data_IF_633815653098
#
_entry.id   IF_633815653098
#
_cell.length_a   1.000
_cell.length_b   1.000
_cell.length_c   1.000
_cell.angle_alpha   90.00
_cell.angle_beta   90.00
_cell.angle_gamma   90.00
#
_symmetry.space_group_name_H-M   'P 1'
#
loop_
_entity.id
_entity.type
_entity.pdbx_description
1 polymer ?
#
# COMPACT_ATOMS: atom_id res chain seq x y z
N UNK A 1 -15.59 -25.19 20.68
CA UNK A 1 -15.51 -23.91 19.91
C UNK A 1 -14.01 -23.81 19.04
N UNK A 2 -14.27 -22.86 18.21
CA UNK A 2 -12.90 -22.79 17.85
C UNK A 2 -12.19 -22.05 18.02
N UNK A 3 -10.50 -22.14 18.21
CA UNK A 3 -9.92 -21.07 18.92
C UNK A 3 -10.53 -19.94 17.81
N UNK A 4 -10.52 -18.61 18.29
CA UNK A 4 -10.44 -17.42 17.45
C UNK A 4 -9.18 -17.25 16.52
N UNK A 5 -9.58 -16.90 15.02
CA UNK A 5 -8.32 -16.45 14.25
C UNK A 5 -7.47 -15.33 14.80
N UNK A 6 -6.44 -15.54 15.05
CA UNK A 6 -5.73 -14.21 15.75
C UNK A 6 -5.10 -13.39 14.40
N UNK A 7 -5.92 -12.33 14.34
CA UNK A 7 -5.23 -11.29 13.28
C UNK A 7 -3.90 -11.25 13.03
N UNK A 8 -3.26 -11.04 11.58
CA UNK A 8 -2.34 -11.35 11.27
C UNK A 8 -1.40 -9.96 11.21
N UNK A 9 -0.21 -9.85 11.73
CA UNK A 9 0.53 -8.32 11.42
C UNK A 9 1.22 -8.26 9.89
N UNK A 10 0.55 -7.25 9.51
CA UNK A 10 1.10 -6.91 8.05
C UNK A 10 1.78 -5.48 7.65
N UNK A 11 3.03 -5.57 7.68
CA UNK A 11 3.74 -4.76 7.25
C UNK A 11 3.72 -3.43 5.63
N UNK A 12 2.95 -4.08 5.09
CA UNK A 12 2.83 -3.88 3.73
C UNK A 12 1.92 -4.30 2.89
N UNK A 13 0.91 -2.82 2.32
CA UNK A 13 -0.30 -3.54 1.86
C UNK A 13 -0.24 -3.45 0.52
N UNK A 14 -0.45 -4.11 -0.77
CA UNK A 14 -0.14 -3.58 -2.11
C UNK A 14 -0.88 -2.71 -2.66
N UNK A 15 -0.17 -2.26 -3.43
CA UNK A 15 -0.94 -1.44 -4.32
C UNK A 15 -1.21 -1.84 -5.41
N UNK A 16 -1.13 -3.04 -6.35
CA UNK A 16 -1.41 -4.01 -7.29
C UNK A 16 -2.44 -4.60 -6.84
N UNK A 17 -4.20 -4.71 -6.59
CA UNK A 17 -4.70 -5.92 -6.75
C UNK A 17 -5.17 -6.98 -7.06
N UNK A 18 -4.86 -6.87 -8.66
CA UNK A 18 -5.31 -7.99 -9.49
C UNK A 18 -4.17 -8.42 -10.42
N UNK A 19 -3.86 -9.29 -11.24
CA UNK A 19 -2.50 -9.37 -11.69
C UNK A 19 -4.01 -10.59 -12.95
N UNK A 20 -3.19 -10.56 -14.14
CA UNK A 20 -4.41 -10.95 -15.21
C UNK A 20 -3.65 -11.14 -16.34
N UNK A 21 -3.65 -12.24 -16.92
CA UNK A 21 -2.86 -12.74 -17.86
C UNK A 21 -3.42 -12.06 -19.21
N UNK A 22 -2.19 -11.79 -20.02
CA UNK A 22 -2.51 -11.49 -21.53
C UNK A 22 -3.68 -11.76 -22.25
N UNK A 23 -4.34 -12.77 -22.41
CA UNK A 23 -4.99 -13.42 -23.14
C UNK A 23 -6.78 -13.85 -22.78
N UNK A 24 -7.44 -14.42 -23.21
CA UNK A 24 -8.89 -15.04 -22.69
C UNK A 24 -8.76 -15.89 -21.46
N UNK A 25 -9.09 -15.12 -20.40
CA UNK A 25 -9.17 -15.44 -19.22
C UNK A 25 -10.31 -16.54 -19.09
N UNK A 26 -10.22 -17.90 -18.73
CA UNK A 26 -11.17 -18.14 -18.67
C UNK A 26 -11.23 -19.25 -16.96
N UNK A 27 -12.47 -18.74 -16.47
CA UNK A 27 -12.32 -18.95 -14.70
C UNK A 27 -12.31 -17.57 -14.32
N UNK A 28 -13.19 -18.54 -12.68
CA UNK A 28 -12.71 -17.39 -11.25
C UNK A 28 -11.74 -16.71 -11.04
N UNK A 29 -11.08 -15.63 -10.85
CA UNK A 29 -9.93 -15.25 -9.96
C UNK A 29 -9.51 -15.99 -8.79
N UNK A 30 -7.98 -16.07 -8.58
CA UNK A 30 -7.71 -16.77 -7.25
C UNK A 30 -7.54 -15.80 -6.67
N UNK A 31 -8.17 -15.81 -5.57
CA UNK A 31 -8.26 -15.05 -4.52
C UNK A 31 -6.98 -14.97 -3.44
N UNK A 32 -6.13 -14.25 -3.22
CA UNK A 32 -4.80 -14.83 -2.58
C UNK A 32 -5.20 -13.19 -1.54
N UNK A 33 -4.83 -13.86 -0.19
CA UNK A 33 -5.23 -13.06 1.28
C UNK A 33 -4.27 -11.90 1.30
N UNK A 34 -4.66 -10.73 1.68
CA UNK A 34 -3.73 -10.07 2.19
C UNK A 34 -2.58 -10.18 2.90
N UNK A 35 -2.52 -11.41 4.04
CA UNK A 35 -1.80 -11.65 4.61
C UNK A 35 -1.27 -13.51 4.39
N UNK A 36 -1.69 -14.12 3.17
CA UNK A 36 -0.64 -14.51 2.62
C UNK A 36 0.17 -14.16 1.90
N UNK A 37 -0.22 -12.82 0.92
CA UNK A 37 1.07 -12.18 0.16
C UNK A 37 1.86 -11.71 1.05
N UNK A 38 1.65 -11.14 2.15
CA UNK A 38 2.52 -10.85 3.03
C UNK A 38 3.49 -11.80 3.68
N UNK A 39 3.12 -12.81 4.17
CA UNK A 39 3.79 -14.23 3.98
C UNK A 39 4.95 -14.36 2.62
N UNK A 40 4.06 -14.81 1.27
CA UNK A 40 5.38 -14.50 0.45
C UNK A 40 6.42 -13.59 0.35
N UNK A 41 5.84 -12.52 0.79
CA UNK A 41 6.77 -11.22 0.65
C UNK A 41 7.86 -11.21 2.23
N UNK A 42 7.71 -11.86 2.80
CA UNK A 42 8.51 -11.98 3.88
C UNK A 42 9.69 -13.32 3.66
N UNK A 43 8.91 -14.15 3.33
CA UNK A 43 9.72 -15.57 2.84
C UNK A 43 10.40 -15.54 1.46
N UNK A 44 9.86 -15.49 0.85
CA UNK A 44 10.73 -15.45 -0.62
C UNK A 44 11.61 -14.36 -1.09
N UNK A 45 10.69 -13.06 -0.83
CA UNK A 45 11.44 -11.54 -1.22
C UNK A 45 12.42 -11.11 0.28
N UNK A 46 12.44 -11.54 0.92
CA UNK A 46 12.89 -10.77 2.03
C UNK A 46 13.90 -11.90 2.62
N UNK A 47 13.49 -13.50 2.52
CA UNK A 47 14.54 -14.48 2.83
C UNK A 47 14.30 -14.72 4.56
N UNK A 48 13.26 -14.15 5.28
CA UNK A 48 13.01 -14.96 6.07
C UNK A 48 13.01 -16.44 6.54
N UNK A 49 13.11 -16.59 7.65
CA UNK A 49 12.89 -18.30 8.51
C UNK A 49 10.87 -17.98 8.43
N UNK A 50 10.30 -18.96 8.64
CA UNK A 50 9.24 -19.62 8.84
C UNK A 50 8.95 -19.05 9.89
N UNK A 51 9.97 -18.98 11.00
CA UNK A 51 9.77 -18.43 12.62
C UNK A 51 9.81 -16.99 13.07
N UNK A 52 10.77 -16.53 11.46
CA UNK A 52 11.01 -15.14 12.17
C UNK A 52 9.66 -14.49 11.36
N UNK A 53 9.15 -14.90 10.08
CA UNK A 53 8.26 -14.58 9.37
C UNK A 53 6.78 -14.71 10.88
N UNK A 54 6.50 -15.93 11.20
CA UNK A 54 5.58 -16.22 12.54
C UNK A 54 5.99 -14.60 13.08
N UNK A 55 7.07 -15.06 13.57
CA UNK A 55 7.27 -13.41 14.88
C UNK A 55 6.83 -12.20 13.95
N UNK A 56 7.10 -11.83 13.04
CA UNK A 56 6.43 -10.93 12.22
C UNK A 56 4.79 -10.60 11.99
N UNK A 57 4.49 -11.38 11.58
CA UNK A 57 2.77 -11.72 12.07
C UNK A 57 2.29 -11.89 12.74
N UNK A 58 2.87 -12.23 14.01
CA UNK A 58 2.48 -12.65 15.66
C UNK A 58 1.34 -13.80 15.40
N UNK A 59 2.16 -14.72 15.20
CA UNK A 59 1.18 -16.27 14.66
C UNK A 59 2.67 -16.98 14.79
N UNK A 60 2.25 -18.51 15.57
CA UNK A 60 3.22 -19.18 15.76
C UNK A 60 3.67 -20.11 14.41
N UNK A 61 5.26 -20.36 14.47
CA UNK A 61 5.72 -20.85 12.90
C UNK A 61 5.08 -21.52 11.88
N UNK A 62 4.17 -22.93 13.09
CA UNK A 62 2.95 -23.73 12.18
C UNK A 62 2.04 -22.95 11.21
N UNK A 63 1.91 -22.05 11.83
CA UNK A 63 0.56 -21.46 11.28
C UNK A 63 1.20 -20.56 10.17
N UNK A 64 2.15 -19.72 10.57
CA UNK A 64 3.38 -19.27 9.26
C UNK A 64 3.50 -19.81 8.12
N UNK A 65 3.72 -21.08 8.37
CA UNK A 65 4.15 -22.81 7.06
C UNK A 65 3.00 -22.40 6.74
N UNK A 66 1.53 -23.11 7.61
CA UNK A 66 0.68 -23.49 6.57
C UNK A 66 -0.04 -21.79 5.81
N UNK A 67 0.43 -21.09 6.08
CA UNK A 67 -0.52 -19.65 4.97
C UNK A 67 0.59 -19.98 4.15
N UNK A 68 1.55 -20.01 4.41
CA UNK A 68 2.98 -19.65 3.52
C UNK A 68 2.58 -21.03 2.05
N UNK A 69 2.36 -22.38 2.73
CA UNK A 69 2.08 -23.38 1.78
C UNK A 69 0.75 -22.68 1.13
N UNK A 70 0.08 -22.39 1.72
CA UNK A 70 -1.47 -22.22 0.63
C UNK A 70 -1.37 -21.46 -0.22
N UNK A 71 -0.21 -19.94 0.15
CA UNK A 71 -0.13 -18.83 -0.59
C UNK A 71 0.60 -19.45 -1.77
N UNK A 72 1.49 -20.17 -1.59
CA UNK A 72 2.60 -20.71 -2.70
C UNK A 72 1.54 -21.59 -4.02
N UNK A 73 0.60 -22.47 -3.26
CA UNK A 73 -0.61 -22.91 -4.21
C UNK A 73 -1.03 -22.13 -4.93
N UNK A 74 -1.71 -21.47 -4.20
CA UNK A 74 -2.58 -20.09 -5.13
C UNK A 74 -1.77 -20.04 -6.14
N UNK A 75 -1.00 -19.03 -5.86
CA UNK A 75 0.56 -18.22 -7.14
C UNK A 75 0.55 -19.65 -8.12
N UNK A 76 0.92 -20.40 -7.42
CA UNK A 76 1.21 -21.66 -8.89
C UNK A 76 0.24 -22.15 -9.62
N UNK A 77 -1.32 -22.54 -8.81
CA UNK A 77 -2.42 -22.59 -9.58
C UNK A 77 -2.55 -21.51 -10.30
N UNK A 78 -2.68 -19.90 -10.13
CA UNK A 78 -2.77 -19.11 -11.14
C UNK A 78 -2.05 -19.05 -12.53
N UNK A 79 -0.84 -19.06 -11.89
CA UNK A 79 0.41 -19.22 -12.98
C UNK A 79 0.24 -20.60 -14.19
N UNK A 80 -0.34 -21.56 -13.92
CA UNK A 80 -0.20 -23.26 -14.35
C UNK A 80 -1.47 -23.34 -14.73
N UNK A 81 -2.65 -22.88 -14.39
CA UNK A 81 -3.68 -22.91 -14.73
C UNK A 81 -4.23 -21.33 -15.80
N UNK A 82 -3.74 -20.50 -15.74
CA UNK A 82 -3.99 -19.38 -16.55
C UNK A 82 -4.63 -18.10 -15.63
N UNK A 83 -5.27 -18.20 -14.54
CA UNK A 83 -6.54 -18.08 -14.05
C UNK A 83 -5.82 -16.29 -13.41
N UNK A 84 -6.49 -15.26 -13.46
CA UNK A 84 -6.40 -14.25 -12.72
C UNK A 84 -6.03 -14.18 -11.34
N UNK A 85 -5.26 -13.45 -10.87
CA UNK A 85 -4.73 -13.37 -9.15
C UNK A 85 -5.03 -12.33 -8.77
N UNK A 86 -6.17 -12.24 -7.91
CA UNK A 86 -7.03 -10.88 -7.27
C UNK A 86 -6.58 -11.06 -5.67
N UNK A 87 -5.71 -10.07 -5.19
CA UNK A 87 -5.50 -9.89 -3.82
C UNK A 87 -6.55 -9.05 -2.90
N UNK A 88 -7.25 -9.80 -2.07
CA UNK A 88 -8.54 -9.39 -1.24
C UNK A 88 -8.73 -9.84 -0.22
N UNK A 89 -9.35 -9.24 0.96
CA UNK A 89 -9.69 -10.15 2.29
C UNK A 89 -8.28 -10.31 3.08
N UNK A 90 -8.29 -11.25 4.18
CA UNK A 90 -7.79 -11.96 4.99
C UNK A 90 -7.83 -11.12 6.83
N UNK A 91 -7.95 -11.96 7.66
CA UNK A 91 -8.38 -11.18 9.16
C UNK A 91 -6.27 -10.61 8.83
N UNK A 92 -6.53 -9.54 8.83
CA UNK A 92 -5.11 -8.63 9.38
C UNK A 92 -5.19 -7.50 9.52
N UNK A 93 -4.05 -6.74 10.25
CA UNK A 93 -4.13 -5.09 11.11
C UNK A 93 -2.63 -5.26 10.08
N UNK A 94 -2.21 -3.61 10.20
CA UNK A 94 -1.36 -2.69 9.62
C UNK A 94 -0.35 -2.68 10.89
N UNK A 95 1.13 -3.09 10.68
CA UNK A 95 1.62 -2.72 11.61
C UNK A 95 2.05 -1.30 11.96
N UNK A 96 1.63 -0.81 12.88
CA UNK A 96 2.04 0.31 13.64
C UNK A 96 3.69 0.31 14.17
N UNK A 97 4.39 -0.22 14.43
CA UNK A 97 5.17 -0.57 14.91
C UNK A 97 5.82 -0.54 16.46
N UNK A 98 4.06 -0.85 16.68
CA UNK A 98 4.41 -1.87 18.36
C UNK A 98 4.46 -3.26 18.00
N UNK A 99 5.82 -3.20 18.41
CA UNK A 99 5.96 -5.28 17.85
C UNK A 99 7.56 -5.07 18.91
N UNK A 100 7.47 -6.69 19.73
CA UNK A 100 8.35 -6.62 19.73
C UNK A 100 9.41 -7.33 19.43
N UNK A 101 9.23 -8.11 18.20
CA UNK A 101 10.23 -8.09 16.72
C UNK A 101 9.63 -7.38 15.68
N UNK A 102 10.83 -7.48 15.11
CA UNK A 102 10.91 -6.56 13.60
C UNK A 102 12.23 -6.84 12.77
N UNK A 103 11.91 -7.09 11.78
CA UNK A 103 13.22 -8.05 10.83
C UNK A 103 13.89 -6.83 10.31
N UNK A 104 13.25 -5.87 9.99
CA UNK A 104 13.70 -3.91 9.59
C UNK A 104 14.49 -3.64 11.31
N UNK A 105 16.25 -3.50 10.91
CA UNK A 105 16.34 -2.77 12.51
C UNK A 105 16.04 -1.32 12.11
N UNK A 106 15.92 -0.56 11.32
CA UNK A 106 15.48 0.79 11.16
C UNK A 106 14.47 1.15 10.61
N UNK A 107 13.01 0.16 11.51
CA UNK A 107 11.64 0.60 10.93
C UNK A 107 11.31 2.06 11.46
N UNK A 108 11.21 3.22 10.92
CA UNK A 108 10.50 4.01 11.21
C UNK A 108 9.30 4.27 11.74
N UNK A 109 8.04 3.28 12.08
CA UNK A 109 6.89 2.97 12.76
C UNK A 109 7.38 2.52 14.13
N UNK A 110 8.79 2.02 14.28
CA UNK A 110 9.26 1.62 15.73
C UNK A 110 9.50 3.01 16.43
N UNK A 111 10.46 3.63 15.47
CA UNK A 111 11.01 5.10 15.80
C UNK A 111 10.05 5.88 16.13
N UNK A 112 8.69 6.24 15.51
CA UNK A 112 7.92 7.07 15.58
C UNK A 112 7.22 6.51 17.36
N UNK A 113 6.95 5.22 17.21
CA UNK A 113 6.30 4.57 18.77
C UNK A 113 6.88 4.79 19.13
N UNK A 114 7.83 5.21 19.92
CA UNK A 114 9.12 5.67 20.56
C UNK A 114 8.67 6.75 21.02
N UNK A 115 9.00 7.98 20.15
CA UNK A 115 9.06 9.26 20.31
C UNK A 115 7.53 9.61 20.85
N UNK A 116 6.12 9.16 20.04
CA UNK A 116 5.19 9.40 20.48
C UNK A 116 4.09 8.72 21.76
N UNK A 117 5.06 8.14 22.37
CA UNK A 117 4.46 7.28 23.75
C UNK A 117 4.21 8.38 24.86
N UNK A 118 4.04 9.11 24.51
CA UNK A 118 4.25 10.24 25.93
C UNK A 118 3.10 11.14 25.81
N UNK A 119 2.10 11.06 24.62
CA UNK A 119 0.98 12.22 24.98
C UNK A 119 -0.28 11.39 25.07
N UNK A 120 -0.58 10.93 25.81
CA UNK A 120 -2.12 11.14 26.02
C UNK A 120 -2.66 11.81 27.20
N UNK A 121 -3.53 12.58 26.15
CA UNK A 121 -4.48 13.40 27.17
C UNK A 121 -5.31 14.73 26.82
N UNK A 122 -5.51 15.08 25.35
CA UNK A 122 -6.21 15.96 24.47
C UNK A 122 -6.92 15.09 23.58
N UNK A 123 -7.97 15.54 23.59
CA UNK A 123 -8.62 15.76 21.98
C UNK A 123 -8.24 16.80 20.66
N UNK A 124 -7.15 15.73 20.40
CA UNK A 124 -6.27 16.36 19.55
C UNK A 124 -6.22 15.74 18.04
N UNK A 125 -7.02 16.31 17.20
CA UNK A 125 -7.05 15.59 15.50
C UNK A 125 -5.26 15.62 14.77
N UNK A 126 -5.03 15.18 14.88
CA UNK A 126 -3.65 15.02 13.76
C UNK A 126 -4.09 15.03 12.67
N UNK A 127 -3.71 15.40 11.18
CA UNK A 127 -3.65 15.83 10.16
C UNK A 127 -2.48 15.82 9.23
N UNK A 128 -2.25 14.49 8.35
CA UNK A 128 -0.86 14.30 7.83
C UNK A 128 -0.80 14.77 6.30
N UNK A 129 -0.27 15.38 6.19
CA UNK A 129 -0.32 16.06 4.28
C UNK A 129 0.95 15.44 3.78
N UNK A 130 0.64 14.96 2.30
CA UNK A 130 1.65 14.46 1.30
C UNK A 130 2.34 16.06 1.47
N UNK A 131 4.23 16.01 1.64
CA UNK A 131 4.47 17.32 1.78
C UNK A 131 5.61 17.18 0.55
N UNK A 132 5.42 18.24 -0.26
CA UNK A 132 6.92 18.33 -0.91
C UNK A 132 6.83 20.50 -1.07
N UNK A 133 8.30 20.72 -0.41
CA UNK A 133 8.51 22.25 -0.84
C UNK A 133 7.44 23.32 -0.48
N UNK A 134 6.11 23.12 0.59
CA UNK A 134 5.15 24.03 1.13
C UNK A 134 4.09 23.73 0.24
N UNK A 135 4.15 22.45 -0.78
CA UNK A 135 2.63 22.05 -1.54
C UNK A 135 2.33 20.81 -0.69
N UNK A 136 1.14 20.70 -1.40
CA UNK A 136 0.91 19.10 -1.61
C UNK A 136 1.63 18.08 -2.40
N UNK A 137 2.41 17.51 -2.15
CA UNK A 137 2.63 16.01 -3.19
C UNK A 137 1.77 15.28 -3.50
N UNK A 138 1.71 15.27 -4.86
CA UNK A 138 0.75 15.13 -5.25
C UNK A 138 0.50 13.30 -5.59
N UNK A 139 1.63 12.22 -5.60
CA UNK A 139 1.55 11.52 -5.80
C UNK A 139 1.84 10.39 -4.60
N UNK A 140 1.14 9.90 -3.52
CA UNK A 140 0.50 9.25 -2.28
C UNK A 140 2.08 8.81 -2.03
N UNK A 141 1.98 7.35 -3.05
CA UNK A 141 3.00 6.15 -2.78
C UNK A 141 4.23 6.55 -3.29
N UNK A 142 4.68 7.59 -3.49
CA UNK A 142 6.37 8.40 -3.71
C UNK A 142 6.55 9.06 -2.71
N UNK A 143 5.71 9.39 -1.66
CA UNK A 143 5.70 10.81 -0.85
C UNK A 143 7.05 10.53 0.19
N UNK A 144 7.95 11.49 0.14
CA UNK A 144 8.87 11.25 0.93
C UNK A 144 8.87 12.34 2.20
N UNK A 145 7.91 12.67 2.39
CA UNK A 145 7.47 13.98 4.04
C UNK A 145 6.84 13.69 4.09
N UNK A 146 5.96 13.65 5.14
CA UNK A 146 4.43 14.39 5.02
C UNK A 146 4.67 15.45 6.40
N UNK A 147 3.46 16.55 6.32
CA UNK A 147 3.86 17.60 7.24
C UNK A 147 2.03 17.61 8.10
N UNK A 148 3.03 17.41 9.56
CA UNK A 148 1.76 17.08 10.31
C UNK A 148 1.42 17.89 11.10
N UNK A 149 -0.37 18.25 11.28
CA UNK A 149 -0.84 19.37 12.07
C UNK A 149 -1.34 18.27 13.17
N UNK A 150 -0.90 18.86 14.53
CA UNK A 150 -2.24 18.97 15.65
C UNK A 150 -3.27 19.89 15.69
N UNK A 151 -4.36 19.47 15.67
CA UNK A 151 -5.65 21.06 15.73
C UNK A 151 -6.15 20.17 17.00
N UNK A 152 -6.42 21.64 17.95
CA UNK A 152 -7.14 21.51 18.82
C UNK A 152 -8.26 22.60 19.03
N UNK A 153 -9.25 22.45 19.00
CA UNK A 153 -10.42 23.42 19.26
C UNK A 153 -10.49 24.42 18.12
N UNK A 154 -10.04 23.44 17.04
CA UNK A 154 -10.65 24.44 15.51
C UNK A 154 -9.35 25.24 15.17
N UNK A 155 -7.82 25.49 16.16
CA UNK A 155 -6.69 26.00 16.11
C UNK A 155 -5.63 24.70 15.57
N UNK A 156 -4.60 24.99 14.80
CA UNK A 156 -3.41 24.52 14.67
C UNK A 156 -2.46 24.96 16.05
N UNK A 157 -2.00 23.52 16.72
CA UNK A 157 -1.13 23.88 18.02
C UNK A 157 0.43 23.50 17.86
N UNK A 158 0.48 22.22 16.81
CA UNK A 158 1.73 21.96 16.39
C UNK A 158 1.69 21.77 15.05
N UNK A 159 2.98 21.95 14.20
CA UNK A 159 3.42 21.43 12.81
C UNK A 159 5.08 20.86 12.81
N UNK A 160 5.12 19.08 12.29
CA UNK A 160 6.28 18.75 12.20
C UNK A 160 6.26 18.03 11.08
N UNK A 161 7.79 18.50 10.70
CA UNK A 161 8.07 17.46 9.35
C UNK A 161 8.57 16.01 9.46
N UNK A 162 7.87 14.50 8.95
CA UNK A 162 8.42 13.68 9.17
C UNK A 162 9.18 13.09 7.72
N UNK A 163 9.90 12.70 7.65
CA UNK A 163 10.91 11.83 6.88
C UNK A 163 10.01 10.85 6.29
N UNK A 164 10.12 9.87 5.49
CA UNK A 164 9.57 8.57 5.20
C UNK A 164 10.51 7.89 5.10
N UNK A 165 11.96 8.21 5.07
CA UNK A 165 13.44 6.91 5.33
C UNK A 165 13.00 5.99 4.14
N UNK A 166 12.20 6.72 3.00
CA UNK A 166 12.15 5.64 1.36
C UNK A 166 11.63 4.42 1.75
N UNK A 167 10.32 4.78 2.89
CA UNK A 167 9.46 3.59 3.33
C UNK A 167 8.44 3.14 1.81
N UNK A 168 8.95 2.27 1.05
CA UNK A 168 8.33 1.83 0.02
C UNK A 168 6.49 2.00 -0.36
N UNK A 169 5.93 2.46 -0.92
CA UNK A 169 4.64 2.61 -1.76
C UNK A 169 3.50 2.23 -0.21
N UNK A 170 3.64 0.78 -0.37
CA UNK A 170 2.56 -0.06 0.73
C UNK A 170 2.83 0.50 2.34
N UNK A 171 3.77 0.90 2.41
CA UNK A 171 4.37 0.91 4.20
C UNK A 171 3.69 2.44 4.17
N UNK A 172 3.41 3.39 3.61
CA UNK A 172 3.15 4.82 4.31
C UNK A 172 1.87 4.68 4.92
N UNK A 173 0.68 4.06 4.73
CA UNK A 173 -0.45 3.85 5.21
C UNK A 173 -0.10 3.27 6.60
N UNK A 174 0.76 2.41 7.45
CA UNK A 174 1.06 2.13 8.36
C UNK A 174 1.91 2.92 8.96
N UNK A 175 2.91 3.85 8.52
CA UNK A 175 3.17 5.06 8.97
C UNK A 175 2.86 6.32 9.42
N UNK A 176 1.25 6.30 8.81
CA UNK A 176 0.48 7.03 8.82
C UNK A 176 -0.63 6.85 10.14
N UNK A 177 -0.58 5.09 10.53
CA UNK A 177 -1.64 4.58 11.20
C UNK A 177 -0.08 4.60 12.09
N UNK A 178 0.94 4.81 12.41
CA UNK A 178 1.79 4.93 13.81
C UNK A 178 2.37 6.11 14.15
N UNK A 179 1.96 7.15 12.96
CA UNK A 179 1.97 8.53 13.76
C UNK A 179 1.05 9.47 14.29
N UNK A 180 -0.40 8.08 14.39
CA UNK A 180 -1.88 8.08 14.87
C UNK A 180 -2.44 9.16 14.26
N UNK A 181 -2.17 9.51 12.67
CA UNK A 181 -3.05 10.32 11.61
C UNK A 181 -4.50 9.95 11.53
N UNK A 182 -5.49 10.73 12.49
CA UNK A 182 -6.77 10.85 11.90
C UNK A 182 -7.32 11.15 10.83
N UNK A 183 -6.81 12.20 9.91
CA UNK A 183 -7.06 12.70 8.35
C UNK A 183 -5.59 12.64 7.96
N UNK A 184 -5.77 11.99 6.28
CA UNK A 184 -4.66 12.02 5.08
C UNK A 184 -5.33 13.17 4.70
N UNK A 185 -4.71 14.44 4.05
CA UNK A 185 -4.95 15.14 2.47
C UNK A 185 -3.60 14.80 1.82
N UNK A 186 -4.02 14.71 0.52
CA UNK A 186 -3.37 14.46 -0.26
C UNK A 186 -3.54 14.29 -1.58
N UNK A 187 -2.52 14.52 -2.60
CA UNK A 187 -2.91 14.84 -4.15
C UNK A 187 -4.12 13.37 -4.79
N UNK A 188 -3.25 12.95 -5.79
CA UNK A 188 -3.70 11.25 -6.09
C UNK A 188 -2.91 10.25 -4.96
N UNK A 189 -4.11 9.10 -5.06
CA UNK A 189 -3.81 8.13 -4.17
C UNK A 189 -4.01 6.43 -4.59
N UNK A 190 -3.32 5.60 -4.96
CA UNK A 190 -4.05 4.23 -5.32
C UNK A 190 -4.94 3.42 -4.82
N UNK A 191 -6.00 2.71 -5.27
CA UNK A 191 -7.14 1.94 -4.64
C UNK A 191 -6.37 1.27 -2.91
N UNK A 192 -5.30 0.91 -3.60
CA UNK A 192 -4.61 -0.36 -2.42
C UNK A 192 -4.78 0.87 -1.04
N UNK A 193 -3.80 1.58 -1.45
CA UNK A 193 -3.93 2.68 -0.28
C UNK A 193 -4.80 3.28 0.54
N UNK A 194 -5.89 3.56 -0.46
CA UNK A 194 -7.65 4.14 0.31
C UNK A 194 -7.78 2.98 1.03
N UNK A 195 -8.12 1.40 0.77
CA UNK A 195 -7.99 0.41 1.29
C UNK A 195 -7.78 0.64 2.82
N UNK A 196 -6.16 0.71 2.83
CA UNK A 196 -5.52 0.58 3.92
C UNK A 196 -5.98 1.52 4.80
N UNK A 197 -5.84 3.00 4.16
CA UNK A 197 -6.31 3.91 5.14
C UNK A 197 -7.51 3.68 6.02
N UNK A 198 -8.78 3.07 5.33
CA UNK A 198 -10.33 3.00 5.42
C UNK A 198 -9.86 1.52 6.54
N UNK A 199 -8.97 0.93 6.54
CA UNK A 199 -8.83 -0.08 7.61
C UNK A 199 -7.93 0.01 9.02
N UNK A 200 -7.52 1.08 8.73
CA UNK A 200 -6.93 1.88 9.64
C UNK A 200 -7.76 3.27 10.48
N UNK A 201 -8.98 3.40 9.66
CA UNK A 201 -9.65 4.55 10.34
C UNK A 201 -9.38 5.69 9.95
N UNK A 202 -8.44 5.60 8.90
CA UNK A 202 -7.70 7.25 8.38
C UNK A 202 -8.52 8.00 7.63
N UNK A 203 -9.31 8.80 7.90
CA UNK A 203 -10.13 9.87 6.93
C UNK A 203 -9.14 10.26 5.46
N UNK A 204 -9.82 9.85 4.34
CA UNK A 204 -9.11 10.57 3.19
C UNK A 204 -9.98 11.82 2.58
N UNK A 205 -8.78 13.03 2.16
CA UNK A 205 -9.05 13.59 1.58
C UNK A 205 -8.25 13.72 0.33
N UNK A 206 -8.95 13.21 -0.61
CA UNK A 206 -7.57 13.17 -1.71
C UNK A 206 -8.52 14.19 -2.94
N UNK A 207 -6.64 14.55 -3.53
CA UNK A 207 -7.13 15.27 -5.33
C UNK A 207 -7.01 16.48 -4.76
N UNK A 208 -6.54 16.92 -3.44
CA UNK A 208 -5.92 18.48 -2.91
C UNK A 208 -4.87 18.48 -3.65
N UNK A 209 -4.55 20.09 -4.15
CA UNK A 209 -3.50 20.52 -4.36
C UNK A 209 -3.06 22.20 -4.14
N UNK A 210 -2.09 22.55 -4.10
CA UNK A 210 -1.61 24.10 -3.40
C UNK A 210 -0.91 24.01 -2.41
N UNK A 211 -1.11 24.68 -1.61
CA UNK A 211 -0.14 25.02 -0.16
C UNK A 211 -1.08 24.18 0.51
N UNK A 212 0.41 23.63 1.56
CA UNK A 212 -0.40 22.29 2.17
C UNK A 212 -1.20 23.23 3.72
N UNK A 213 -0.57 24.34 4.01
CA UNK A 213 -0.95 25.42 5.10
C UNK A 213 -2.50 25.84 4.94
N UNK A 214 -2.77 26.02 3.59
CA UNK A 214 -3.61 26.77 3.14
C UNK A 214 -4.89 25.55 3.43
N UNK A 215 -4.34 24.24 3.31
CA UNK A 215 -4.91 23.74 2.73
C UNK A 215 -5.99 23.20 4.14
N UNK A 216 -5.02 22.84 5.25
CA UNK A 216 -5.20 22.50 6.57
C UNK A 216 -6.29 23.43 6.95
N UNK A 217 -5.86 24.65 6.63
CA UNK A 217 -6.44 25.83 7.46
C UNK A 217 -8.24 25.83 6.80
N UNK A 218 -8.02 25.54 5.32
CA UNK A 218 -9.56 24.95 4.84
C UNK A 218 -10.37 24.07 5.08
N UNK A 219 -9.72 23.10 5.37
CA UNK A 219 -9.96 21.36 6.05
C UNK A 219 -10.84 22.18 7.61
N UNK A 220 -10.03 22.88 8.45
CA UNK A 220 -10.51 23.23 9.96
C UNK A 220 -11.72 24.23 9.46
N UNK A 221 -11.66 25.27 8.67
CA UNK A 221 -12.70 25.68 8.63
C UNK A 221 -14.07 25.26 7.59
N UNK A 222 -13.65 23.67 7.42
CA UNK A 222 -15.03 23.27 6.44
C UNK A 222 -15.10 23.66 4.90
N UNK A 223 -14.26 23.88 4.95
CA UNK A 223 -14.56 24.64 3.48
C UNK A 223 -13.59 23.93 2.45
N UNK A 224 -12.56 23.15 2.47
CA UNK A 224 -11.05 22.40 1.91
C UNK A 224 -12.37 21.79 0.20
N UNK A 225 -12.00 22.03 -0.68
CA UNK A 225 -12.59 21.24 -2.14
C UNK A 225 -11.22 20.28 -2.40
N UNK A 226 -12.09 18.86 -2.11
CA UNK A 226 -11.35 17.65 -2.14
C UNK A 226 -11.84 16.85 -3.57
N UNK A 227 -11.80 15.82 -3.67
CA UNK A 227 -12.62 14.42 -4.57
C UNK A 227 -12.60 13.62 -4.50
N UNK A 228 -13.62 13.07 -3.27
CA UNK A 228 -13.69 11.66 -3.26
C UNK A 228 -13.15 10.58 -4.23
N UNK A 229 -13.88 10.58 -5.29
CA UNK A 229 -12.93 9.50 -6.16
C UNK A 229 -11.71 9.40 -6.91
N UNK A 230 -10.69 10.30 -6.39
CA UNK A 230 -8.86 10.19 -6.33
C UNK A 230 -8.70 9.19 -6.90
N UNK A 231 -8.18 8.83 -7.97
CA UNK A 231 -7.34 8.02 -8.77
C UNK A 231 -6.10 8.37 -8.82
N UNK A 232 -5.15 7.91 -8.68
CA UNK A 232 -3.52 8.42 -9.37
C UNK A 232 -3.60 7.41 -10.87
N UNK A 233 -3.84 8.54 -11.90
CA UNK A 233 -3.85 8.01 -13.15
C UNK A 233 -2.79 8.09 -13.63
N UNK A 234 -1.86 7.24 -13.44
CA UNK A 234 -0.56 6.87 -14.37
C UNK A 234 -0.29 5.18 -14.19
N UNK A 235 -1.37 4.70 -15.02
CA UNK A 235 -0.78 3.26 -15.58
C UNK A 235 -2.10 3.05 -16.82
N UNK A 236 -2.26 4.40 -17.63
CA UNK A 236 -2.71 4.12 -19.16
C UNK A 236 -1.15 4.34 -20.36
N UNK A 237 -0.44 3.64 -19.95
CA UNK A 237 0.21 3.81 -20.99
C UNK A 237 -0.49 3.10 -22.45
N UNK A 238 -1.29 4.18 -23.12
CA UNK A 238 -1.82 4.41 -24.25
C UNK A 238 -0.84 4.12 -25.09
N UNK A 239 -0.38 2.01 -25.75
CA UNK A 239 -0.18 1.78 -26.89
C UNK A 239 -0.57 2.66 -27.54
N UNK A 240 -0.34 3.35 -28.35
CA UNK A 240 -0.61 4.35 -29.47
C UNK A 240 -0.24 3.06 -30.90
N UNK A 241 -1.47 2.52 -31.16
CA UNK A 241 -1.37 1.59 -32.54
C UNK A 241 -1.26 2.33 -34.17
N UNK A 242 0.16 2.77 -34.28
CA UNK A 242 0.23 3.13 -35.09
C UNK A 242 0.24 1.64 -35.93
N UNK A 243 -0.99 1.83 -36.64
CA UNK A 243 -1.39 0.53 -37.88
C UNK A 243 -0.55 1.12 -38.80
N UNK A 244 0.61 0.29 -39.36
CA UNK A 244 1.17 -0.30 -40.52
C UNK A 244 0.80 -0.78 -41.34
N UNK A 245 -0.08 -0.19 -42.29
CA UNK A 245 -0.46 -0.54 -43.53
C UNK A 245 1.15 -1.22 -44.33
N UNK A 246 1.29 -2.72 -43.82
CA UNK A 246 2.42 -2.87 -45.60
C UNK A 246 1.94 -3.23 -46.50
N UNK A 247 2.19 -2.31 -47.31
CA UNK A 247 1.82 -2.72 -48.77
C UNK A 247 2.64 -3.44 -49.39
N UNK A 248 1.74 -4.58 -50.42
CA UNK A 248 2.64 -5.45 -51.15
C UNK A 248 3.54 -5.36 -51.98
N UNK A 249 4.65 -6.16 -51.38
CA UNK A 249 5.78 -6.46 -52.36
C UNK A 249 6.28 -8.32 -52.17
N UNK A 250 5.94 -8.95 -52.79
CA UNK A 250 5.69 -10.04 -53.09
C UNK A 250 7.56 -10.89 -52.39
N UNK A 251 7.72 -11.29 -51.86
CA UNK A 251 8.78 -12.53 -51.78
C UNK A 251 8.51 -14.04 -52.77
N UNK A 252 9.64 -13.72 -53.34
CA UNK A 252 9.71 -15.50 -54.28
C UNK A 252 10.47 -16.04 -53.95
N UNK A 253 10.33 -17.08 -54.26
CA UNK A 253 10.75 -18.58 -53.89
C UNK A 253 12.53 -18.73 -53.56
N UNK A 254 12.98 -19.20 -52.59
CA UNK A 254 14.40 -19.90 -52.60
C UNK A 254 14.33 -20.88 -51.50
N UNK A 255 14.03 -22.36 -52.41
CA UNK A 255 14.83 -23.77 -52.24
C UNK A 255 15.45 -23.70 -50.90
N UNK A 256 15.46 -24.48 -50.17
CA UNK A 256 15.99 -25.37 -49.12
C UNK A 256 17.21 -26.65 -49.87
N UNK A 257 18.00 -26.47 -49.75
CA UNK A 257 19.22 -27.36 -49.70
C UNK A 257 19.68 -28.23 -48.54
N UNK A 258 19.56 -29.28 -48.41
CA UNK A 258 20.57 -30.27 -47.93
C UNK A 258 21.77 -29.82 -47.55
N UNK A 259 22.22 -30.07 -46.41
CA UNK A 259 23.69 -30.99 -46.28
C UNK A 259 23.50 -31.05 -44.23
#
# INVERSE_FOLDING_TARGET
MPRPTKCRRVCYFPEVLEFSPTGAVSGEPIVLTVDELETIRLIDKENLSQEECGAQLGVGRTTAQKIYETARKKIADALVLGFALKIEGGEFQLCSGSTDFCYKKDCIKRQIQKEYKTEKGANIMRIAVTYENGNIFQHFGHTEQFKLYDIKDGKIIKTELIDTNGSGHGALAGVLSALKADVLICGGIGGGAQMALTENGIKLYGGVSGNADEAVNAFVAGNLAFNPDVHCEHHDHEHGGETHICGDHGCGHGHCGNH
#
